data_IF_881119279885
#
_entry.id   IF_881119279885
#
_cell.length_a   1.000
_cell.length_b   1.000
_cell.length_c   1.000
_cell.angle_alpha   90.00
_cell.angle_beta   90.00
_cell.angle_gamma   90.00
#
_symmetry.space_group_name_H-M   'P 1'
#
loop_
_entity.id
_entity.type
_entity.pdbx_description
1 polymer ?
#
# COMPACT_ATOMS: atom_id res chain seq x y z
N UNK A 1 -20.95 -15.26 -14.81
CA UNK A 1 -19.49 -15.86 -15.18
C UNK A 1 -18.40 -14.65 -15.34
N UNK A 2 -17.76 -14.07 -14.82
CA UNK A 2 -16.72 -13.27 -14.43
C UNK A 2 -15.78 -14.02 -14.87
N UNK A 3 -15.59 -13.24 -16.05
CA UNK A 3 -13.76 -14.07 -16.88
C UNK A 3 -12.67 -13.66 -16.14
N UNK A 4 -12.14 -14.42 -15.67
CA UNK A 4 -10.68 -15.03 -15.15
C UNK A 4 -9.82 -13.15 -15.43
N UNK A 5 -10.24 -12.39 -14.30
CA UNK A 5 -9.37 -11.20 -14.49
C UNK A 5 -7.75 -11.58 -14.47
N UNK A 6 -7.35 -11.24 -15.28
CA UNK A 6 -5.98 -11.46 -15.77
C UNK A 6 -5.09 -11.35 -14.23
N UNK A 7 -4.02 -11.80 -14.10
CA UNK A 7 -3.33 -11.77 -13.24
C UNK A 7 -2.28 -9.99 -13.11
N UNK A 8 -2.33 -9.55 -11.89
CA UNK A 8 -2.04 -7.80 -12.14
C UNK A 8 -0.19 -8.32 -12.37
N UNK A 9 0.15 -7.73 -13.22
CA UNK A 9 1.69 -7.15 -13.71
C UNK A 9 2.52 -6.21 -13.59
N UNK A 10 3.69 -6.10 -13.26
CA UNK A 10 4.68 -4.82 -13.09
C UNK A 10 5.82 -4.92 -13.14
N UNK A 11 6.64 -3.80 -12.68
CA UNK A 11 8.00 -4.37 -12.48
C UNK A 11 8.74 -5.21 -10.93
N UNK A 12 9.45 -5.99 -11.07
CA UNK A 12 10.16 -6.72 -9.93
C UNK A 12 11.03 -6.11 -10.04
N UNK A 13 11.86 -6.68 -8.51
CA UNK A 13 13.22 -6.65 -8.06
C UNK A 13 13.16 -8.45 -7.23
N UNK A 14 13.77 -9.33 -8.26
CA UNK A 14 14.03 -10.28 -7.48
C UNK A 14 15.65 -10.69 -7.22
N UNK A 15 15.85 -10.68 -5.75
CA UNK A 15 16.91 -11.37 -5.32
C UNK A 15 17.23 -13.33 -5.92
N UNK A 16 19.00 -13.60 -5.52
CA UNK A 16 18.67 -14.59 -5.95
C UNK A 16 18.18 -15.49 -4.97
N UNK A 17 18.05 -14.97 -3.43
CA UNK A 17 17.32 -15.84 -2.25
C UNK A 17 16.19 -15.02 -1.96
N UNK A 18 15.10 -15.26 -1.92
CA UNK A 18 14.04 -14.58 -1.27
C UNK A 18 13.73 -14.93 0.33
N UNK A 19 13.44 -14.43 1.12
CA UNK A 19 13.01 -14.22 2.64
C UNK A 19 12.09 -13.54 3.24
N UNK A 20 11.73 -12.63 2.42
CA UNK A 20 10.34 -11.52 2.46
C UNK A 20 10.41 -10.90 1.35
N UNK A 21 9.19 -10.45 1.07
CA UNK A 21 8.40 -9.39 0.28
C UNK A 21 7.61 -8.07 0.66
N UNK A 22 7.91 -7.03 -0.49
CA UNK A 22 7.55 -5.95 -0.45
C UNK A 22 6.28 -5.72 -1.41
N UNK A 23 5.47 -5.41 -1.66
CA UNK A 23 4.17 -5.17 -2.53
C UNK A 23 4.10 -4.26 -2.54
N UNK A 24 4.31 -2.88 -3.66
CA UNK A 24 3.80 -1.83 -3.82
C UNK A 24 2.94 -1.27 -4.71
N UNK A 25 2.07 -0.76 -3.71
CA UNK A 25 0.89 -0.50 -4.84
C UNK A 25 0.72 0.87 -4.77
N UNK A 26 0.79 1.48 -6.36
CA UNK A 26 0.82 2.84 -6.90
C UNK A 26 -0.63 3.78 -6.59
N UNK A 27 -0.55 4.97 -6.37
CA UNK A 27 -1.76 5.87 -6.65
C UNK A 27 -2.39 6.11 -7.87
N UNK A 28 -3.59 6.86 -7.78
CA UNK A 28 -4.25 6.92 -8.85
C UNK A 28 -3.63 8.00 -10.14
N UNK A 29 -3.82 6.95 -11.40
CA UNK A 29 -3.33 7.66 -12.43
C UNK A 29 -1.83 7.23 -12.92
N UNK A 30 -0.73 6.70 -11.51
CA UNK A 30 0.44 6.65 -12.00
C UNK A 30 0.21 4.67 -12.36
N UNK A 31 1.35 4.32 -12.09
CA UNK A 31 1.56 2.78 -12.79
C UNK A 31 2.74 2.27 -11.79
N UNK A 32 3.33 0.70 -11.77
CA UNK A 32 4.17 0.40 -11.32
C UNK A 32 5.44 0.56 -11.07
N UNK A 33 6.02 0.97 -13.07
CA UNK A 33 7.21 2.26 -12.92
C UNK A 33 7.44 3.27 -12.06
N UNK A 34 6.61 3.85 -11.96
CA UNK A 34 6.94 4.93 -11.12
C UNK A 34 7.68 4.32 -9.46
N UNK A 35 6.34 3.30 -9.40
CA UNK A 35 7.07 3.34 -7.81
C UNK A 35 8.12 2.53 -7.92
N UNK A 36 8.68 1.48 -8.94
CA UNK A 36 9.57 0.84 -8.82
C UNK A 36 11.26 1.46 -8.79
N UNK A 37 10.74 3.20 -8.98
CA UNK A 37 12.03 3.47 -8.44
C UNK A 37 12.64 3.88 -7.14
N UNK A 38 11.07 3.43 -6.22
CA UNK A 38 11.02 3.90 -5.17
C UNK A 38 12.10 2.13 -4.45
N UNK A 39 11.43 1.08 -5.18
CA UNK A 39 12.07 -0.30 -4.76
C UNK A 39 13.64 -0.07 -5.29
N UNK A 40 13.79 0.49 -6.29
CA UNK A 40 15.25 0.45 -6.23
C UNK A 40 15.87 0.84 -5.08
N UNK A 41 15.48 2.50 -4.60
CA UNK A 41 16.11 2.76 -3.55
C UNK A 41 16.16 2.10 -2.12
N UNK A 42 15.49 0.85 -1.83
CA UNK A 42 15.25 0.21 -0.41
C UNK A 42 15.82 -1.12 -0.90
N UNK A 43 15.83 -1.50 -2.45
CA UNK A 43 16.07 -2.88 -2.27
C UNK A 43 17.99 -3.43 -1.89
N UNK A 44 19.00 -2.53 -1.79
CA UNK A 44 20.33 -2.32 -1.58
C UNK A 44 20.30 -2.48 -0.21
N UNK A 45 18.99 -2.12 0.78
CA UNK A 45 19.54 -2.40 2.02
C UNK A 45 18.20 -3.73 2.76
N UNK A 46 18.20 -4.54 1.96
CA UNK A 46 17.16 -5.61 2.24
C UNK A 46 17.42 -6.37 0.98
N UNK A 47 18.34 -7.33 0.95
CA UNK A 47 19.66 -7.52 -0.29
C UNK A 47 18.44 -9.04 -0.12
N UNK A 48 17.23 -9.49 0.89
CA UNK A 48 16.62 -10.73 0.56
C UNK A 48 15.23 -10.50 0.55
N UNK A 49 14.64 -9.46 0.04
CA UNK A 49 13.51 -9.28 0.34
C UNK A 49 13.52 -8.76 -1.61
N UNK A 50 12.25 -9.53 -1.87
CA UNK A 50 11.43 -9.02 -3.40
C UNK A 50 10.91 -7.88 -3.21
N UNK A 51 10.57 -6.93 -4.56
CA UNK A 51 9.64 -5.86 -4.29
C UNK A 51 9.36 -6.04 -5.64
N UNK A 52 7.62 -6.10 -5.80
CA UNK A 52 6.61 -6.14 -6.80
C UNK A 52 6.10 -4.86 -6.77
N UNK A 53 5.55 -4.13 -8.05
CA UNK A 53 5.40 -2.96 -8.01
C UNK A 53 4.25 -3.16 -9.37
N UNK A 54 2.95 -3.77 -9.07
CA UNK A 54 2.14 -4.37 -10.14
C UNK A 54 1.11 -2.78 -10.51
N UNK A 55 0.75 -3.15 -11.41
CA UNK A 55 -0.23 -2.14 -12.56
C UNK A 55 -1.58 -2.82 -11.16
N UNK A 56 -2.65 -1.09 -10.96
CA UNK A 56 -3.59 -1.61 -10.99
C UNK A 56 -4.39 -1.66 -12.12
N UNK A 57 -6.04 -2.86 -12.37
CA UNK A 57 -5.99 -3.78 -12.63
C UNK A 57 -7.29 -2.49 -14.03
N UNK A 58 -7.41 -1.30 -13.56
CA UNK A 58 -8.05 -0.65 -14.65
C UNK A 58 -7.13 0.64 -15.44
N UNK A 59 -6.80 1.20 -16.40
CA UNK A 59 -6.70 2.03 -16.98
C UNK A 59 -7.13 3.32 -16.62
N UNK A 60 -6.55 4.63 -15.90
CA UNK A 60 -6.94 5.91 -15.53
C UNK A 60 -7.28 6.73 -16.63
N UNK A 61 -8.66 7.04 -16.66
CA UNK A 61 -8.97 8.26 -17.79
C UNK A 61 -8.12 9.64 -17.40
N UNK A 62 -7.81 9.89 -18.50
CA UNK A 62 -7.42 11.39 -18.42
C UNK A 62 -5.92 11.23 -18.09
N UNK A 63 -5.23 10.16 -17.92
CA UNK A 63 -3.67 9.47 -17.75
C UNK A 63 -3.17 8.82 -18.71
N UNK A 64 -2.33 9.48 -20.03
CA UNK A 64 -2.01 8.19 -20.65
C UNK A 64 -0.83 7.58 -19.89
N UNK A 65 -0.93 6.38 -19.95
CA UNK A 65 -0.10 5.21 -19.37
C UNK A 65 -0.14 4.84 -17.90
N UNK A 66 -1.54 5.60 -17.04
CA UNK A 66 -1.84 5.66 -15.86
C UNK A 66 -3.03 4.46 -15.91
N UNK A 67 -3.06 4.07 -14.52
CA UNK A 67 -3.70 3.07 -14.05
C UNK A 67 -4.39 3.27 -12.60
N UNK A 68 -5.75 2.88 -12.27
CA UNK A 68 -6.52 3.14 -10.76
C UNK A 68 -6.62 1.89 -10.00
N UNK A 69 -6.94 2.04 -8.80
CA UNK A 69 -7.79 0.32 -8.20
C UNK A 69 -9.07 0.69 -8.85
N UNK A 70 -9.57 2.04 -8.13
CA UNK A 70 -10.75 1.83 -8.61
C UNK A 70 -10.89 3.84 -9.20
N UNK A 71 -11.90 3.74 -9.79
CA UNK A 71 -12.32 5.40 -10.30
C UNK A 71 -12.58 5.77 -9.14
N UNK A 72 -12.10 7.74 -8.92
CA UNK A 72 -12.14 8.30 -7.78
C UNK A 72 -12.26 9.87 -8.18
N UNK A 73 -13.89 10.40 -7.89
CA UNK A 73 -13.99 11.74 -8.78
C UNK A 73 -13.69 12.55 -7.68
N UNK A 74 -12.28 13.65 -7.60
CA UNK A 74 -12.40 14.54 -6.59
C UNK A 74 -12.34 14.03 -5.30
N UNK A 75 -11.72 12.98 -4.88
CA UNK A 75 -11.64 12.59 -3.35
C UNK A 75 -12.99 12.08 -2.70
N UNK A 76 -13.63 11.68 -3.64
CA UNK A 76 -15.55 11.46 -3.24
C UNK A 76 -15.13 10.28 -1.77
N UNK A 77 -15.30 10.74 -0.14
CA UNK A 77 -15.41 9.15 0.30
C UNK A 77 -16.60 7.94 0.18
N UNK A 78 -17.62 8.41 -0.74
CA UNK A 78 -18.28 7.19 -0.97
C UNK A 78 -17.69 6.42 -2.31
N UNK A 79 -17.12 6.72 -3.39
CA UNK A 79 -16.62 6.45 -4.29
C UNK A 79 -14.62 5.73 -3.77
N UNK A 80 -14.37 6.09 -3.08
CA UNK A 80 -12.99 5.80 -2.21
C UNK A 80 -13.56 4.41 -1.29
N UNK A 81 -14.80 4.44 -0.66
CA UNK A 81 -15.23 3.82 0.37
C UNK A 81 -15.26 2.07 -0.41
N UNK A 82 -16.43 2.85 -1.46
CA UNK A 82 -16.41 1.58 -2.47
C UNK A 82 -15.66 0.95 -3.17
N UNK A 83 -14.91 1.49 -4.05
CA UNK A 83 -13.85 1.33 -4.48
C UNK A 83 -12.91 0.30 -4.06
N UNK A 84 -12.09 0.95 -2.49
CA UNK A 84 -11.24 -0.07 -1.99
C UNK A 84 -12.00 -1.61 -1.92
N UNK A 85 -13.04 -1.89 -1.27
CA UNK A 85 -13.92 -2.62 -0.86
C UNK A 85 -13.87 -3.83 -2.42
N UNK A 86 -14.69 -2.73 -3.89
CA UNK A 86 -14.22 -3.92 -5.22
C UNK A 86 -13.02 -3.90 -5.58
N UNK A 87 -11.86 -3.42 -5.24
CA UNK A 87 -10.51 -3.49 -6.00
C UNK A 87 -9.98 -4.82 -5.18
N UNK A 88 -10.17 -4.65 -3.37
CA UNK A 88 -9.32 -5.25 -2.88
C UNK A 88 -9.16 -7.33 -3.22
N UNK A 89 -10.00 -7.66 -3.62
CA UNK A 89 -10.18 -8.86 -3.83
C UNK A 89 -9.26 -9.28 -5.08
N UNK A 90 -8.86 -8.00 -5.93
CA UNK A 90 -7.66 -8.66 -6.73
C UNK A 90 -6.36 -7.70 -6.07
N UNK A 91 -5.95 -7.10 -5.52
CA UNK A 91 -4.64 -6.82 -5.06
C UNK A 91 -4.62 -7.90 -4.26
N UNK A 92 -5.64 -8.39 -3.13
CA UNK A 92 -5.60 -9.53 -2.24
C UNK A 92 -5.09 -11.32 -3.08
N UNK A 93 -6.05 -11.51 -3.95
CA UNK A 93 -5.38 -12.19 -5.00
C UNK A 93 -3.99 -12.18 -5.34
N UNK A 94 -3.34 -11.42 -5.84
CA UNK A 94 -1.97 -11.28 -6.15
C UNK A 94 -0.82 -11.01 -5.34
N UNK A 95 -1.62 -10.67 -4.16
CA UNK A 95 -0.59 -10.82 -3.01
C UNK A 95 -0.25 -12.28 -2.62
N UNK A 96 -1.96 -13.08 -2.57
CA UNK A 96 -1.88 -15.06 -2.49
C UNK A 96 -0.40 -15.40 -3.44
N UNK A 97 -0.65 -14.98 -4.58
CA UNK A 97 -0.49 -15.55 -5.55
C UNK A 97 1.21 -15.18 -5.84
N UNK A 98 1.90 -14.12 -5.27
CA UNK A 98 3.29 -13.49 -4.95
C UNK A 98 3.80 -14.37 -3.45
N UNK A 99 2.56 -14.56 -2.86
CA UNK A 99 3.57 -15.36 -1.65
C UNK A 99 4.00 -16.78 -2.00
N UNK A 100 2.55 -17.70 -2.52
CA UNK A 100 3.17 -18.64 -2.88
C UNK A 100 3.98 -18.93 -3.69
N UNK A 101 4.33 -17.90 -5.13
CA UNK A 101 5.86 -18.11 -6.12
C UNK A 101 6.95 -17.68 -4.98
N UNK A 102 7.12 -17.64 -4.16
CA UNK A 102 8.56 -17.11 -3.21
C UNK A 102 8.53 -18.20 -2.03
N UNK A 103 7.31 -18.96 -2.07
CA UNK A 103 7.25 -20.13 -0.73
C UNK A 103 7.13 -19.06 0.72
N UNK A 104 6.25 -17.95 0.43
CA UNK A 104 6.58 -17.26 1.41
C UNK A 104 4.96 -17.46 2.71
N UNK A 105 5.16 -16.61 3.72
CA UNK A 105 3.82 -16.51 4.12
C UNK A 105 3.34 -15.28 4.56
N UNK A 106 2.26 -14.44 5.09
CA UNK A 106 2.19 -13.10 5.26
C UNK A 106 3.25 -12.58 6.66
N UNK A 107 3.86 -13.13 7.39
CA UNK A 107 4.83 -12.74 8.54
C UNK A 107 5.75 -12.21 7.88
N UNK A 108 6.20 -12.50 6.35
CA UNK A 108 7.21 -11.96 5.63
C UNK A 108 7.10 -11.04 4.65
N UNK A 109 5.42 -10.58 4.89
CA UNK A 109 4.90 -9.60 4.23
C UNK A 109 5.10 -8.52 4.57
N UNK A 110 5.39 -7.20 3.57
CA UNK A 110 4.83 -6.08 3.65
C UNK A 110 4.53 -5.54 2.44
N UNK A 111 2.60 -5.16 3.01
CA UNK A 111 1.95 -4.09 2.43
C UNK A 111 2.76 -2.42 2.33
N UNK A 112 3.02 -2.16 1.01
CA UNK A 112 3.27 -0.39 1.14
C UNK A 112 2.44 -0.30 -0.10
N UNK A 113 2.13 0.79 -0.12
CA UNK A 113 1.52 1.87 -1.11
C UNK A 113 1.79 3.56 -1.00
N UNK A 114 1.28 4.29 -2.04
CA UNK A 114 1.34 5.44 -1.94
C UNK A 114 0.06 6.45 -2.35
N UNK A 115 -0.66 7.07 -1.81
CA UNK A 115 -1.87 7.99 -1.74
C UNK A 115 -2.74 6.41 -2.01
N UNK A 116 -3.60 6.51 -3.77
CA UNK A 116 -5.03 5.17 -3.65
C UNK A 116 -4.24 3.80 -3.36
N UNK A 117 -2.74 3.53 -3.28
CA UNK A 117 -2.04 2.27 -3.26
C UNK A 117 -2.43 2.12 -1.60
N UNK A 118 -1.84 3.26 -0.98
CA UNK A 118 -1.95 3.47 0.74
C UNK A 118 -3.20 2.90 1.14
N UNK A 119 -4.57 3.11 0.27
CA UNK A 119 -5.50 3.06 1.21
C UNK A 119 -6.23 1.34 0.63
N UNK A 120 -5.28 1.14 -0.39
CA UNK A 120 -5.40 -0.06 -0.97
C UNK A 120 -4.47 -1.45 0.49
N UNK A 121 -3.56 -0.71 0.27
CA UNK A 121 -2.36 -1.76 1.02
C UNK A 121 -2.83 -1.70 3.17
N UNK A 122 -3.76 -0.55 3.71
CA UNK A 122 -4.65 -0.47 5.02
C UNK A 122 -5.84 -1.76 4.54
N UNK A 123 -6.54 -1.47 3.22
CA UNK A 123 -7.76 -2.20 3.18
C UNK A 123 -7.16 -3.82 3.54
N UNK A 124 -6.65 -4.08 2.47
CA UNK A 124 -6.16 -5.56 2.08
C UNK A 124 -5.46 -5.96 3.45
N UNK A 125 -4.26 -4.74 3.76
CA UNK A 125 -3.24 -6.10 5.48
C UNK A 125 -4.24 -6.26 6.10
N UNK A 126 -5.28 -5.28 6.37
CA UNK A 126 -5.96 -5.46 8.43
C UNK A 126 -6.98 -6.67 7.60
N UNK A 127 -7.38 -7.20 6.72
CA UNK A 127 -8.62 -8.09 6.31
C UNK A 127 -7.55 -9.93 5.89
N UNK A 128 -6.54 -9.47 6.12
CA UNK A 128 -5.91 -10.69 5.78
C UNK A 128 -6.31 -11.87 7.30
N UNK A 129 -5.76 -12.94 6.78
CA UNK A 129 -6.53 -13.95 7.99
C UNK A 129 -4.81 -14.27 8.89
N UNK A 130 -3.96 -14.29 7.92
CA UNK A 130 -2.60 -14.40 8.89
C UNK A 130 -1.78 -12.71 9.14
N UNK A 131 -1.30 -12.79 9.93
CA UNK A 131 -1.32 -10.88 10.34
C UNK A 131 0.10 -10.58 9.26
N UNK A 132 0.08 -9.69 8.82
CA UNK A 132 1.25 -9.31 7.84
C UNK A 132 2.59 -9.06 8.52
N UNK A 133 3.85 -9.09 8.29
CA UNK A 133 4.76 -8.42 8.94
C UNK A 133 4.60 -7.02 9.30
N UNK A 134 3.96 -6.01 8.26
CA UNK A 134 3.71 -4.90 8.42
C UNK A 134 2.74 -4.30 7.12
N UNK A 135 2.44 -2.82 7.56
CA UNK A 135 1.53 -1.89 6.91
C UNK A 135 2.41 -0.68 6.13
N UNK A 136 3.10 -0.13 5.30
CA UNK A 136 3.78 1.21 5.05
C UNK A 136 2.98 1.97 4.21
N UNK A 137 2.20 2.95 4.78
CA UNK A 137 1.48 3.96 4.12
C UNK A 137 2.16 5.72 3.75
N UNK A 138 2.59 5.91 2.62
CA UNK A 138 2.82 6.97 1.71
C UNK A 138 1.72 8.17 1.31
N UNK A 139 0.98 9.45 1.85
CA UNK A 139 0.33 10.29 1.51
C UNK A 139 -1.08 9.76 1.34
N UNK A 140 -1.81 8.98 2.25
CA UNK A 140 -3.26 8.03 2.23
C UNK A 140 -4.11 8.09 3.04
N UNK A 141 -5.07 7.61 2.75
CA UNK A 141 -5.85 7.68 4.22
C UNK A 141 -6.97 6.20 4.06
N UNK A 142 -7.83 6.17 5.20
CA UNK A 142 -8.66 5.11 5.34
C UNK A 142 -9.74 5.03 4.20
N UNK A 143 -10.14 3.52 3.51
CA UNK A 143 -11.19 3.71 3.22
C UNK A 143 -11.58 2.61 3.40
N UNK A 144 -13.17 2.89 3.84
CA UNK A 144 -14.29 2.37 4.61
C UNK A 144 -13.99 2.02 5.90
N UNK A 145 -14.04 2.90 6.92
CA UNK A 145 -13.30 2.45 8.10
C UNK A 145 -14.66 1.92 8.69
N UNK A 146 -15.93 2.38 8.39
CA UNK A 146 -16.88 1.92 9.50
C UNK A 146 -17.34 0.79 8.96
N UNK A 147 -16.83 -0.12 7.99
CA UNK A 147 -16.71 -1.37 7.78
C UNK A 147 -15.42 -1.97 8.75
N UNK A 148 -14.10 -1.42 8.76
CA UNK A 148 -13.53 -1.63 9.02
C UNK A 148 -13.15 -2.78 10.56
N UNK A 149 -14.24 -2.26 11.63
CA UNK A 149 -14.55 -2.87 12.98
C UNK A 149 -15.09 -4.13 12.87
N UNK A 150 -15.87 -4.79 11.82
CA UNK A 150 -16.41 -6.03 11.37
C UNK A 150 -15.19 -7.00 10.68
N UNK A 151 -14.52 -6.25 10.18
CA UNK A 151 -13.95 -6.90 9.13
C UNK A 151 -12.12 -7.05 9.21
N UNK A 152 -11.93 -6.81 10.15
CA UNK A 152 -10.68 -6.66 10.80
C UNK A 152 -10.67 -7.98 11.05
N UNK A 153 -9.46 -8.59 10.57
CA UNK A 153 -8.27 -9.71 11.03
C UNK A 153 -7.22 -10.11 11.58
N UNK A 154 -6.30 -8.94 11.24
CA UNK A 154 -5.32 -8.60 11.82
C UNK A 154 -4.62 -7.56 12.35
N UNK A 155 -3.69 -7.25 12.77
CA UNK A 155 -3.47 -5.56 13.31
C UNK A 155 -1.44 -5.71 13.28
N UNK A 156 -1.14 -5.60 12.42
CA UNK A 156 -0.34 -5.59 11.73
C UNK A 156 0.65 -3.99 12.09
N UNK A 157 2.02 -3.93 12.73
CA UNK A 157 2.13 -2.72 12.75
C UNK A 157 2.21 -1.69 11.47
N UNK A 158 1.92 -0.39 11.46
CA UNK A 158 1.58 0.19 10.73
C UNK A 158 2.19 1.67 10.50
N UNK A 159 2.83 1.91 9.85
CA UNK A 159 3.53 3.47 10.05
C UNK A 159 2.91 4.02 8.33
N UNK A 160 2.36 5.16 8.95
CA UNK A 160 2.15 6.36 8.06
C UNK A 160 2.93 7.14 8.14
N UNK A 161 3.10 8.15 6.72
CA UNK A 161 4.13 9.51 6.32
C UNK A 161 3.73 10.27 5.71
N UNK A 162 3.41 11.19 5.40
CA UNK A 162 2.28 12.51 5.50
C UNK A 162 3.16 13.61 5.06
N UNK A 163 3.15 14.24 3.84
CA UNK A 163 3.63 15.65 3.27
C UNK A 163 2.66 16.43 4.46
N UNK A 164 3.13 17.57 4.83
CA UNK A 164 2.59 18.97 5.44
C UNK A 164 1.97 20.04 4.38
N UNK A 165 2.82 19.72 2.90
CA UNK A 165 2.12 20.46 2.23
C UNK A 165 1.12 19.80 0.82
N UNK A 166 0.75 18.70 1.29
CA UNK A 166 -0.22 18.07 0.54
C UNK A 166 -1.52 18.58 0.09
N UNK A 167 -1.60 19.30 -1.04
CA UNK A 167 -3.10 20.05 -1.31
C UNK A 167 -3.75 18.85 -2.51
N UNK A 168 -3.00 17.63 -2.54
CA UNK A 168 -4.41 16.88 -3.06
C UNK A 168 -5.32 16.20 -2.22
N UNK A 169 -4.15 15.78 -1.05
CA UNK A 169 -4.85 14.86 0.31
C UNK A 169 -4.46 15.50 1.58
N UNK A 170 -5.14 16.43 1.92
CA UNK A 170 -4.98 16.93 3.80
C UNK A 170 -4.29 15.75 4.46
N UNK A 171 -2.70 16.17 4.70
CA UNK A 171 -2.40 15.49 5.76
C UNK A 171 -3.09 14.68 6.94
N UNK A 172 -4.16 16.02 8.04
CA UNK A 172 -5.13 15.75 8.59
C UNK A 172 -5.96 14.34 8.34
N UNK A 173 -5.93 13.94 7.09
CA UNK A 173 -6.79 12.29 6.77
C UNK A 173 -5.43 11.41 7.34
N UNK A 174 -4.11 11.65 7.10
CA UNK A 174 -3.67 10.44 8.18
C UNK A 174 -3.87 10.37 9.50
N UNK A 175 -4.06 11.69 10.24
CA UNK A 175 -4.42 11.34 11.82
C UNK A 175 -5.82 11.01 11.70
N UNK A 176 -7.12 11.21 10.48
CA UNK A 176 -8.14 10.49 11.01
C UNK A 176 -8.26 8.92 10.75
N UNK A 177 -7.50 8.54 9.73
CA UNK A 177 -6.71 6.99 9.35
C UNK A 177 -6.32 6.51 10.80
N UNK A 178 -5.06 7.28 11.53
CA UNK A 178 -4.69 6.67 12.52
C UNK A 178 -5.56 6.80 13.66
N UNK A 179 -6.35 7.04 13.94
CA UNK A 179 -7.76 7.41 15.08
C UNK A 179 -8.57 5.94 15.01
N UNK A 180 -8.85 5.93 13.44
CA UNK A 180 -9.60 4.42 12.96
C UNK A 180 -8.90 3.52 13.69
N UNK A 181 -7.80 3.03 13.13
CA UNK A 181 -7.18 2.08 13.24
C UNK A 181 -6.49 1.81 14.35
N UNK A 182 -6.13 2.84 15.33
CA UNK A 182 -5.89 2.68 16.62
C UNK A 182 -7.46 2.33 17.57
N UNK A 183 -8.61 2.66 17.66
CA UNK A 183 -9.72 2.12 17.60
C UNK A 183 -9.63 0.91 17.73
N UNK A 184 -9.40 0.23 16.65
CA UNK A 184 -9.46 -0.97 16.18
C UNK A 184 -8.34 -2.35 16.99
N UNK A 185 -7.55 -1.35 17.37
CA UNK A 185 -6.36 -1.97 18.23
C UNK A 185 -5.24 -2.36 17.34
N UNK A 186 -4.84 -1.49 16.35
CA UNK A 186 -4.00 -1.63 15.30
C UNK A 186 -2.69 -0.54 15.84
N UNK A 187 -1.33 -0.86 15.68
CA UNK A 187 -0.27 -0.07 16.37
C UNK A 187 0.10 0.97 15.24
N UNK A 188 0.03 1.98 15.62
CA UNK A 188 0.06 2.85 14.36
C UNK A 188 1.21 3.92 14.79
N UNK A 189 2.72 3.87 13.89
CA UNK A 189 3.37 5.07 13.90
C UNK A 189 3.13 5.95 12.80
N UNK A 190 3.42 7.33 13.07
CA UNK A 190 2.98 8.01 12.05
C UNK A 190 4.56 8.83 11.59
N UNK A 191 4.93 9.57 10.61
CA UNK A 191 5.92 10.91 10.48
C UNK A 191 5.19 11.90 9.31
N UNK A 192 5.78 12.96 9.74
CA UNK A 192 5.04 14.10 8.59
C UNK A 192 6.17 14.96 8.19
N UNK A 193 6.16 14.37 7.04
CA UNK A 193 7.21 15.70 6.12
C UNK A 193 7.24 16.83 5.69
N UNK A 194 8.12 17.46 6.61
CA UNK A 194 7.81 18.78 6.53
C UNK A 194 7.79 19.76 5.11
N UNK A 195 7.25 20.52 4.80
CA UNK A 195 6.91 21.20 3.19
C UNK A 195 7.06 19.70 2.01
N UNK A 196 6.89 19.05 2.45
CA UNK A 196 6.73 18.22 1.48
C UNK A 196 4.79 17.77 1.09
N UNK A 197 4.84 18.40 -0.69
CA UNK A 197 3.51 17.95 -0.73
C UNK A 197 3.27 16.75 -1.61
N UNK A 198 2.51 16.35 -2.49
CA UNK A 198 2.03 15.01 -2.62
C UNK A 198 2.54 13.89 -3.16
N UNK A 199 3.84 13.70 -2.34
CA UNK A 199 4.86 12.83 -2.74
C UNK A 199 5.80 12.59 -1.45
N UNK A 200 7.21 11.38 -2.06
CA UNK A 200 7.69 11.20 -0.55
C UNK A 200 8.89 11.77 -0.74
N UNK A 201 8.94 12.95 1.01
CA UNK A 201 9.99 13.10 1.16
C UNK A 201 11.43 12.09 1.60
N UNK A 202 12.43 12.58 1.45
CA UNK A 202 13.74 11.91 1.74
C UNK A 202 13.49 11.44 3.15
N UNK A 203 13.12 12.40 4.23
CA UNK A 203 12.58 12.04 5.34
C UNK A 203 11.66 10.71 5.70
N UNK A 204 10.72 11.15 5.20
CA UNK A 204 9.70 9.73 5.07
C UNK A 204 10.25 8.47 4.33
N UNK A 205 11.41 8.49 3.48
CA UNK A 205 11.58 7.41 2.96
C UNK A 205 12.69 6.53 3.48
N UNK A 206 13.65 7.82 4.68
CA UNK A 206 14.34 7.15 5.73
C UNK A 206 13.77 6.32 6.55
N UNK A 207 12.28 6.70 7.04
CA UNK A 207 11.04 6.12 8.20
C UNK A 207 10.88 5.06 7.37
N UNK A 208 10.71 5.07 6.37
CA UNK A 208 9.81 4.15 5.87
C UNK A 208 11.08 2.93 5.70
N UNK A 209 12.17 3.09 5.39
CA UNK A 209 13.42 2.07 5.13
C UNK A 209 13.49 1.32 6.46
N UNK A 210 13.83 2.35 7.90
CA UNK A 210 13.78 1.73 8.66
C UNK A 210 12.72 0.83 9.64
N UNK A 211 11.50 1.30 9.23
CA UNK A 211 10.42 0.68 9.54
C UNK A 211 10.21 -0.76 8.80
N UNK A 212 11.09 -0.86 7.16
CA UNK A 212 10.80 -2.17 6.49
C UNK A 212 12.17 -2.90 7.33
N UNK A 213 13.18 -2.43 7.67
CA UNK A 213 14.08 -3.22 8.50
C UNK A 213 13.91 -4.07 9.82
N UNK A 214 12.91 -3.22 10.84
CA UNK A 214 12.46 -3.79 11.72
C UNK A 214 11.55 -4.51 12.14
N UNK A 215 10.38 -4.93 10.82
CA UNK A 215 9.37 -5.88 11.03
C UNK A 215 9.79 -6.46 9.66
N UNK A 216 10.93 -6.98 8.71
CA UNK A 216 11.19 -8.06 8.32
C UNK A 216 12.32 -8.58 8.80
N UNK A 217 12.68 -8.40 9.84
CA UNK A 217 13.77 -8.63 10.55
C UNK A 217 13.79 -10.21 11.44
#
# INVERSE_FOLDING_TARGET
MDSPTSPLTGPEIVPDTVDSLVILAHGYGSNGQDLHGLAQQLAPHLPRTAFLSPNAPEPCPGAPGGYQWFGLSRLDPTERDTGVVKAGPTLDRFVADSLTRFDLDDRRLVLAGFSQGTMMALHVGLRRTTEPAGILGFSGCLGAPAALRHEIQSRPPVLLIHGTHDEVLPFPLMFEAKGALEANGVTVRHHLSQNVPHSIGADGLAQGLDFLKEVLS
#
